data_IF_921141751297
#
_entry.id   IF_921141751297
#
_cell.length_a   1.000
_cell.length_b   1.000
_cell.length_c   1.000
_cell.angle_alpha   90.00
_cell.angle_beta   90.00
_cell.angle_gamma   90.00
#
_symmetry.space_group_name_H-M   'P 1'
#
loop_
_entity.id
_entity.type
_entity.pdbx_description
1 polymer ?
#
# COMPACT_ATOMS: atom_id res chain seq x y z
N UNK A 1 -6.61 19.96 -26.42
CA UNK A 1 -5.17 19.37 -26.80
C UNK A 1 -5.61 18.13 -25.43
N UNK A 2 -5.92 16.51 -26.08
CA UNK A 2 -5.86 15.70 -24.85
C UNK A 2 -4.42 15.56 -24.62
N UNK A 3 -3.76 16.16 -23.16
CA UNK A 3 -2.50 15.82 -22.65
C UNK A 3 -2.86 14.56 -21.91
N UNK A 4 -3.08 13.16 -22.54
CA UNK A 4 -3.70 11.93 -21.50
C UNK A 4 -1.91 11.55 -21.33
N UNK A 5 -0.33 12.05 -21.56
CA UNK A 5 0.88 11.59 -21.49
C UNK A 5 1.29 12.30 -20.55
N UNK A 6 0.79 13.46 -19.60
CA UNK A 6 1.76 14.37 -18.75
C UNK A 6 1.88 13.54 -17.82
N UNK A 7 1.31 12.70 -16.89
CA UNK A 7 1.17 12.19 -15.42
C UNK A 7 0.87 10.79 -15.74
N UNK A 8 2.25 10.44 -15.24
CA UNK A 8 1.58 8.61 -14.62
C UNK A 8 0.76 8.54 -13.68
N UNK A 9 -0.57 7.52 -14.44
CA UNK A 9 -1.42 7.46 -12.75
C UNK A 9 -1.36 7.03 -11.42
N UNK A 10 0.11 5.91 -11.78
CA UNK A 10 0.12 5.42 -10.60
C UNK A 10 1.21 5.99 -9.86
N UNK A 11 1.83 7.04 -10.42
CA UNK A 11 2.36 8.29 -9.83
C UNK A 11 1.74 9.18 -8.75
N UNK A 12 0.59 9.36 -9.51
CA UNK A 12 -0.30 10.08 -8.97
C UNK A 12 -1.10 9.51 -8.16
N UNK A 13 -1.50 8.50 -7.95
CA UNK A 13 -1.82 7.50 -6.95
C UNK A 13 -1.02 7.04 -5.31
N UNK A 14 0.15 6.77 -5.84
CA UNK A 14 1.30 7.58 -4.55
C UNK A 14 1.87 8.71 -4.79
N UNK A 15 1.21 9.68 -5.06
CA UNK A 15 1.40 11.17 -4.76
C UNK A 15 -0.02 11.20 -3.88
N UNK A 16 -1.44 11.28 -3.78
CA UNK A 16 -2.01 11.27 -3.52
C UNK A 16 -2.22 10.51 -2.19
N UNK A 17 -2.04 9.50 -1.37
CA UNK A 17 -1.57 8.92 -0.99
C UNK A 17 -0.80 9.39 -0.02
N UNK A 18 0.26 9.67 -0.44
CA UNK A 18 1.76 10.43 0.43
C UNK A 18 0.52 12.02 1.31
N UNK A 19 -0.35 12.59 0.03
CA UNK A 19 -0.70 13.64 0.76
C UNK A 19 -1.97 13.80 1.58
N UNK A 20 -2.71 11.89 1.97
CA UNK A 20 -3.77 12.05 2.53
C UNK A 20 -4.27 12.17 3.73
N UNK A 21 -3.07 13.07 5.03
CA UNK A 21 -3.49 13.58 6.04
C UNK A 21 -3.77 15.19 5.83
N UNK A 22 -3.03 15.55 4.59
CA UNK A 22 -3.46 17.06 3.71
C UNK A 22 -5.12 16.98 3.67
N UNK A 23 -5.27 15.97 2.50
CA UNK A 23 -6.27 15.40 2.15
C UNK A 23 -7.80 15.31 3.08
N UNK A 24 -7.51 14.80 4.52
CA UNK A 24 -7.93 14.56 5.35
C UNK A 24 -8.28 15.71 6.06
N UNK A 25 -7.68 16.80 6.55
CA UNK A 25 -8.08 18.35 6.70
C UNK A 25 -9.04 19.02 6.00
N UNK A 26 -8.91 18.60 4.82
CA UNK A 26 -9.66 19.32 3.92
C UNK A 26 -11.36 18.71 4.36
N UNK A 27 -11.65 17.66 4.58
CA UNK A 27 -12.91 16.90 5.08
C UNK A 27 -13.69 18.46 5.54
N UNK A 28 -14.83 18.43 4.92
CA UNK A 28 -15.90 19.18 5.84
C UNK A 28 -16.48 18.57 7.29
N UNK A 29 -16.79 19.53 8.07
CA UNK A 29 -17.13 18.42 9.48
C UNK A 29 -18.69 17.84 9.95
N UNK A 30 -18.84 17.77 8.45
CA UNK A 30 -20.63 17.43 8.50
C UNK A 30 -20.57 16.00 9.12
N UNK A 31 -21.94 14.82 9.10
CA UNK A 31 -21.68 13.70 9.37
C UNK A 31 -21.43 13.12 8.47
N UNK A 32 -21.15 13.49 7.57
CA UNK A 32 -20.80 12.60 6.23
C UNK A 32 -19.37 13.08 5.75
N UNK A 33 -17.93 13.10 5.81
CA UNK A 33 -16.67 13.89 5.68
C UNK A 33 -16.84 13.80 4.00
N UNK A 34 -16.79 14.68 3.17
CA UNK A 34 -16.64 14.63 2.21
C UNK A 34 -16.00 16.14 1.24
N UNK A 35 -15.05 15.65 0.76
CA UNK A 35 -13.99 16.57 -0.05
C UNK A 35 -14.29 17.31 -0.93
N UNK A 36 -14.57 18.68 -0.95
CA UNK A 36 -15.19 19.76 -2.12
C UNK A 36 -14.07 19.60 -3.28
N UNK A 37 -14.70 19.30 -4.82
CA UNK A 37 -13.47 19.65 -5.59
C UNK A 37 -12.77 20.91 -5.98
N UNK A 38 -13.54 21.77 -5.37
CA UNK A 38 -12.63 23.18 -4.79
C UNK A 38 -11.62 23.29 -4.21
N UNK A 39 -11.41 22.68 -2.57
CA UNK A 39 -10.52 22.20 -2.03
C UNK A 39 -9.38 21.36 -2.50
N UNK A 40 -9.88 20.18 -3.52
CA UNK A 40 -8.84 19.61 -3.76
C UNK A 40 -8.22 20.45 -5.20
N UNK A 41 -8.36 21.60 -5.52
CA UNK A 41 -7.34 22.16 -6.47
C UNK A 41 -6.82 23.15 -5.98
N UNK A 42 -7.01 23.64 -4.55
CA UNK A 42 -5.91 24.27 -3.73
C UNK A 42 -4.81 23.65 -3.70
N UNK A 43 -5.06 21.99 -3.83
CA UNK A 43 -3.28 21.81 -3.54
C UNK A 43 -2.70 21.49 -4.26
N UNK A 44 -1.23 22.31 -4.48
CA UNK A 44 -0.47 22.70 -5.22
C UNK A 44 0.82 21.66 -4.98
N UNK A 45 0.82 21.33 -6.40
CA UNK A 45 1.64 19.70 -6.37
C UNK A 45 2.42 20.09 -7.87
N UNK A 46 4.07 19.76 -7.69
CA UNK A 46 4.99 19.57 -8.57
C UNK A 46 4.80 18.23 -9.06
N UNK A 47 4.44 18.67 -10.47
CA UNK A 47 5.08 17.53 -11.55
C UNK A 47 6.18 17.42 -11.95
N UNK A 48 7.32 16.27 -11.45
CA UNK A 48 8.25 16.23 -12.33
C UNK A 48 8.37 15.67 -13.97
N UNK A 49 8.86 15.57 -14.14
CA UNK A 49 9.24 15.02 -15.63
C UNK A 49 8.33 13.16 -15.95
N UNK A 50 8.27 12.69 -17.16
CA UNK A 50 7.55 11.42 -17.09
C UNK A 50 8.54 10.17 -16.80
N UNK A 51 10.14 10.80 -16.96
CA UNK A 51 11.22 9.98 -16.79
C UNK A 51 11.47 9.71 -14.97
N UNK A 52 11.60 10.53 -14.69
CA UNK A 52 11.42 11.11 -12.77
C UNK A 52 10.00 10.17 -12.62
N UNK A 53 8.88 10.62 -12.77
CA UNK A 53 7.58 9.58 -12.12
C UNK A 53 7.85 8.20 -12.46
N UNK A 54 8.31 7.99 -13.41
CA UNK A 54 8.28 6.17 -13.83
C UNK A 54 9.37 5.87 -12.66
N UNK A 55 10.14 6.17 -12.47
CA UNK A 55 11.82 5.91 -11.32
C UNK A 55 10.98 6.05 -10.13
N UNK A 56 10.24 7.10 -9.90
CA UNK A 56 9.36 6.80 -8.28
C UNK A 56 8.28 5.38 -8.12
N UNK A 57 7.81 5.52 -9.33
CA UNK A 57 6.58 4.27 -9.31
C UNK A 57 7.53 2.68 -9.25
N UNK A 58 8.33 2.71 -10.27
CA UNK A 58 9.16 1.58 -9.90
C UNK A 58 9.65 1.22 -8.73
N UNK A 59 10.07 1.95 -8.18
CA UNK A 59 11.27 2.04 -6.42
C UNK A 59 9.37 1.56 -5.74
N UNK A 60 8.52 2.49 -5.37
CA UNK A 60 7.58 2.28 -4.61
C UNK A 60 6.61 0.81 -5.00
N UNK A 61 6.61 0.53 -6.29
CA UNK A 61 5.78 -0.40 -6.63
C UNK A 61 7.13 -1.81 -6.21
N UNK A 62 8.07 -1.94 -6.11
CA UNK A 62 9.19 -2.75 -5.73
C UNK A 62 9.20 -2.97 -4.24
N UNK A 63 8.89 -1.86 -3.40
CA UNK A 63 9.20 -1.87 -1.92
C UNK A 63 7.52 -2.10 -1.78
N UNK A 64 6.32 -1.71 -2.18
CA UNK A 64 4.98 -2.74 -1.63
C UNK A 64 4.87 -3.75 -2.08
N UNK A 65 5.56 -4.39 -3.51
CA UNK A 65 5.34 -5.67 -3.42
C UNK A 65 6.44 -6.78 -2.47
N UNK A 66 7.40 -6.40 -1.80
CA UNK A 66 8.72 -6.78 -0.87
C UNK A 66 7.36 -6.57 0.86
N UNK A 67 6.90 -6.13 0.68
CA UNK A 67 6.12 -5.54 1.92
C UNK A 67 5.27 -6.41 2.27
N UNK A 68 4.35 -6.49 0.92
CA UNK A 68 3.00 -7.34 0.98
C UNK A 68 3.33 -9.02 1.06
N UNK A 69 5.07 -9.23 0.12
CA UNK A 69 5.32 -10.82 0.18
C UNK A 69 5.33 -10.64 2.11
N UNK A 70 6.46 -10.23 2.66
CA UNK A 70 6.74 -9.95 4.09
C UNK A 70 5.09 -10.48 4.60
N UNK A 71 4.17 -9.30 4.60
CA UNK A 71 2.73 -9.34 5.24
C UNK A 71 2.25 -10.70 5.26
N UNK A 72 1.98 -10.96 4.02
CA UNK A 72 1.16 -12.33 3.95
C UNK A 72 2.37 -13.92 4.07
N UNK A 73 3.34 -13.48 3.87
CA UNK A 73 4.62 -14.80 3.99
C UNK A 73 4.54 -15.11 5.68
N UNK A 74 4.66 -14.08 6.68
CA UNK A 74 4.84 -14.20 8.01
C UNK A 74 3.68 -15.39 8.54
N UNK A 75 2.60 -14.69 7.95
CA UNK A 75 1.31 -15.75 8.45
C UNK A 75 1.08 -17.54 8.59
N UNK A 76 1.63 -17.50 7.01
CA UNK A 76 1.71 -18.81 6.83
C UNK A 76 2.71 -19.68 6.84
N UNK A 77 3.63 -19.17 7.37
CA UNK A 77 5.28 -19.22 8.24
C UNK A 77 4.93 -19.59 9.38
N UNK A 78 4.22 -19.33 9.93
CA UNK A 78 3.70 -19.38 11.29
C UNK A 78 2.68 -21.19 11.43
N UNK A 79 1.69 -20.22 10.80
CA UNK A 79 0.37 -22.04 10.14
C UNK A 79 1.47 -23.01 10.20
N UNK A 80 2.69 -22.94 9.38
CA UNK A 80 3.10 -24.05 9.05
C UNK A 80 4.19 -24.44 9.91
N UNK A 81 4.92 -23.81 10.78
CA UNK A 81 5.93 -24.45 12.22
C UNK A 81 4.77 -24.72 13.16
N UNK A 82 3.76 -24.57 13.47
CA UNK A 82 2.83 -24.95 14.18
C UNK A 82 1.88 -26.82 13.59
N UNK A 83 1.68 -26.33 12.41
CA UNK A 83 1.48 -27.69 12.10
C UNK A 83 2.40 -28.73 12.01
N UNK A 84 3.70 -28.49 11.56
CA UNK A 84 4.85 -28.77 11.77
C UNK A 84 5.29 -29.29 13.57
N UNK A 85 5.36 -28.94 14.43
CA UNK A 85 5.00 -28.97 15.86
C UNK A 85 4.14 -29.63 16.48
N UNK A 86 2.70 -29.60 15.88
CA UNK A 86 1.70 -30.52 16.22
C UNK A 86 2.18 -31.94 15.69
N UNK A 87 2.48 -32.14 14.68
CA UNK A 87 3.05 -33.39 14.36
C UNK A 87 4.00 -33.99 14.77
N UNK A 88 5.05 -33.70 15.22
CA UNK A 88 6.33 -33.71 15.95
C UNK A 88 6.25 -34.31 17.36
N UNK A 89 4.89 -33.37 17.49
CA UNK A 89 4.29 -33.66 19.07
C UNK A 89 3.53 -35.08 19.27
N UNK A 90 2.68 -35.03 18.07
CA UNK A 90 2.15 -36.52 18.50
C UNK A 90 2.62 -37.83 17.94
N UNK A 91 3.43 -37.33 17.17
CA UNK A 91 4.84 -39.13 16.94
C UNK A 91 5.68 -39.14 18.36
N UNK A 92 5.72 -38.10 19.04
CA UNK A 92 6.39 -38.35 20.29
C UNK A 92 5.65 -39.12 21.46
N UNK A 93 4.40 -38.46 21.22
CA UNK A 93 3.39 -38.97 22.23
C UNK A 93 2.89 -40.63 21.86
N UNK A 94 2.78 -41.17 20.26
CA UNK A 94 2.60 -42.32 20.08
C UNK A 94 3.90 -43.25 20.47
N UNK A 95 4.74 -42.70 20.04
CA UNK A 95 6.34 -43.00 20.73
C UNK A 95 6.39 -43.48 22.24
N UNK A 96 5.97 -43.01 23.06
CA UNK A 96 6.27 -42.62 24.50
C UNK A 96 4.78 -43.80 25.13
N UNK A 97 3.90 -44.28 23.88
CA UNK A 97 2.80 -44.90 24.78
C UNK A 97 2.78 -46.49 24.17
#
# INVERSE_FOLDING_TARGET
MNDANTVNPKFLYYLLLSKSDDIQKLKSSGSVPTIRSTSLKELEIIIPSISTQNKIVEILDNFNSISNDITNGLPKLSQSIQKQYEYYRDLIFKWLK
#
